data_IF_637860822800
#
_entry.id   IF_637860822800
#
_cell.length_a   1.000
_cell.length_b   1.000
_cell.length_c   1.000
_cell.angle_alpha   90.00
_cell.angle_beta   90.00
_cell.angle_gamma   90.00
#
_symmetry.space_group_name_H-M   'P 1'
#
loop_
_entity.id
_entity.type
_entity.pdbx_description
1 polymer ?
#
# COMPACT_ATOMS: atom_id res chain seq x y z
N UNK A 1 22.38 12.27 -12.08
CA UNK A 1 21.01 12.18 -12.39
C UNK A 1 20.65 11.39 -10.85
N UNK A 2 21.46 10.67 -10.70
CA UNK A 2 20.74 9.88 -9.24
C UNK A 2 21.39 11.18 -7.97
N UNK A 3 21.95 12.54 -7.91
CA UNK A 3 21.45 13.68 -6.19
C UNK A 3 20.28 14.42 -6.68
N UNK A 4 19.48 14.48 -7.98
CA UNK A 4 18.24 15.08 -8.16
C UNK A 4 17.29 14.41 -7.46
N UNK A 5 17.34 12.98 -7.86
CA UNK A 5 16.22 11.72 -6.99
C UNK A 5 16.39 11.74 -5.67
N UNK A 6 17.72 11.70 -5.33
CA UNK A 6 17.64 12.07 -3.48
C UNK A 6 17.09 12.98 -3.61
N UNK A 7 17.36 14.09 -3.78
CA UNK A 7 16.39 15.49 -3.51
C UNK A 7 15.16 15.68 -3.28
N UNK A 8 15.05 14.95 -4.49
CA UNK A 8 12.99 14.95 -4.14
C UNK A 8 12.02 14.05 -3.25
N UNK A 9 13.26 12.70 -2.73
CA UNK A 9 12.68 11.81 -1.86
C UNK A 9 12.71 12.50 -0.43
N UNK A 10 13.71 12.94 -0.24
CA UNK A 10 14.35 13.93 0.85
C UNK A 10 13.16 15.22 1.06
N UNK A 11 12.57 15.88 -0.48
CA UNK A 11 11.66 16.58 0.02
C UNK A 11 10.33 16.04 0.44
N UNK A 12 9.49 15.29 -0.23
CA UNK A 12 8.92 14.51 -0.26
C UNK A 12 8.74 13.82 1.31
N UNK A 13 9.73 13.65 2.10
CA UNK A 13 10.05 12.91 3.19
C UNK A 13 9.46 14.34 4.65
N UNK A 14 9.99 15.63 4.27
CA UNK A 14 10.00 16.63 4.59
C UNK A 14 8.65 16.98 4.90
N UNK A 15 8.02 17.05 3.61
CA UNK A 15 6.61 17.65 3.63
C UNK A 15 5.97 16.46 4.41
N UNK A 16 5.72 15.03 4.15
CA UNK A 16 4.96 14.11 4.82
C UNK A 16 5.04 13.92 6.46
N UNK A 17 6.38 14.33 6.69
CA UNK A 17 6.83 14.61 8.49
C UNK A 17 6.04 15.97 8.88
N UNK A 18 6.23 16.88 8.30
CA UNK A 18 5.33 18.36 8.33
C UNK A 18 3.84 17.92 8.66
N UNK A 19 3.27 16.91 7.01
CA UNK A 19 1.88 16.17 7.50
C UNK A 19 1.26 16.05 8.92
N UNK A 20 2.52 14.89 9.39
CA UNK A 20 2.37 13.94 10.00
C UNK A 20 2.03 15.30 11.39
N UNK A 21 2.88 15.83 11.54
CA UNK A 21 3.18 16.93 12.60
C UNK A 21 1.61 17.89 12.81
N UNK A 22 1.38 17.98 11.80
CA UNK A 22 0.02 18.82 11.77
C UNK A 22 -1.31 17.61 12.42
N UNK A 23 -1.35 16.79 12.16
CA UNK A 23 -2.02 15.64 12.33
C UNK A 23 -1.72 15.50 13.85
N UNK A 24 -0.85 15.38 14.38
CA UNK A 24 -0.18 15.34 15.67
C UNK A 24 -1.15 16.62 16.69
N UNK A 25 -0.85 17.80 16.11
CA UNK A 25 -1.23 18.61 16.64
C UNK A 25 -2.41 18.93 17.00
N UNK A 26 -2.97 18.81 15.40
CA UNK A 26 -4.34 19.12 15.59
C UNK A 26 -5.56 18.06 16.42
N UNK A 27 -4.53 16.88 16.67
CA UNK A 27 -5.24 15.86 17.73
C UNK A 27 -5.16 16.45 19.31
N UNK A 28 -4.33 16.95 19.45
CA UNK A 28 -3.25 17.35 20.80
C UNK A 28 -4.37 18.60 21.08
N UNK A 29 -4.32 19.52 20.04
CA UNK A 29 -5.52 20.97 20.69
C UNK A 29 -6.58 20.86 20.76
N UNK A 30 -7.48 19.37 21.16
CA UNK A 30 -8.64 19.05 21.11
C UNK A 30 -9.48 19.79 20.10
N UNK A 31 -9.33 20.28 18.81
CA UNK A 31 -9.55 21.06 18.21
C UNK A 31 -10.99 20.48 17.71
N UNK A 32 -11.83 21.12 17.14
CA UNK A 32 -13.05 20.76 16.59
C UNK A 32 -12.93 19.59 15.32
N UNK A 33 -13.88 18.38 15.34
CA UNK A 33 -13.29 17.29 14.63
C UNK A 33 -13.17 17.28 12.93
N UNK A 34 -13.98 19.01 12.83
CA UNK A 34 -14.51 18.97 11.36
C UNK A 34 -12.89 19.42 10.80
N UNK A 35 -11.89 20.15 11.63
CA UNK A 35 -10.75 20.66 11.64
C UNK A 35 -9.59 19.19 10.83
N UNK A 36 -10.13 18.37 11.96
CA UNK A 36 -9.32 17.06 11.80
C UNK A 36 -9.23 16.44 10.87
N UNK A 37 -10.62 16.18 10.42
CA UNK A 37 -11.28 15.54 8.99
C UNK A 37 -10.10 16.55 7.55
N UNK A 38 -10.83 17.46 7.77
CA UNK A 38 -10.18 18.41 6.70
C UNK A 38 -8.43 17.93 6.34
N UNK A 39 -7.85 17.75 7.61
CA UNK A 39 -6.00 18.15 7.66
C UNK A 39 -5.96 16.31 7.38
N UNK A 40 -6.94 15.34 7.49
CA UNK A 40 -6.20 14.07 7.22
C UNK A 40 -7.03 14.02 5.83
N UNK A 41 -7.56 14.93 5.21
CA UNK A 41 -8.25 14.27 3.78
C UNK A 41 -7.12 15.64 3.21
N UNK A 42 -6.62 16.15 3.58
CA UNK A 42 -5.25 17.17 2.98
C UNK A 42 -4.46 16.29 2.65
N UNK A 43 -4.18 15.58 3.60
CA UNK A 43 -2.66 14.34 3.87
C UNK A 43 -2.74 13.49 3.39
N UNK A 44 -4.25 12.87 2.85
CA UNK A 44 -4.39 11.53 2.15
C UNK A 44 -4.48 11.83 0.31
N UNK A 45 -4.83 13.11 0.36
CA UNK A 45 -4.82 14.08 -1.31
C UNK A 45 -3.59 14.08 -1.61
N UNK A 46 -2.43 14.60 -1.02
CA UNK A 46 -1.28 15.02 -0.68
C UNK A 46 -0.23 13.91 -1.19
N UNK A 47 -0.81 12.56 -0.44
CA UNK A 47 -0.05 10.86 -0.69
C UNK A 47 -0.76 10.54 -2.06
N UNK A 48 -1.68 10.70 -2.04
CA UNK A 48 -2.09 10.17 -3.05
C UNK A 48 -1.53 10.84 -4.86
N UNK A 49 -1.96 12.02 -4.77
CA UNK A 49 -0.78 12.76 -5.95
C UNK A 49 0.63 12.44 -6.21
N UNK A 50 1.14 12.48 -4.76
CA UNK A 50 2.90 12.11 -5.17
C UNK A 50 2.62 10.44 -5.50
N UNK A 51 2.24 9.67 -4.98
CA UNK A 51 2.07 8.37 -5.61
C UNK A 51 1.44 8.03 -6.80
N UNK A 52 0.96 8.65 -7.26
CA UNK A 52 0.45 8.78 -8.79
C UNK A 52 1.44 9.58 -9.75
N UNK A 53 2.31 10.51 -9.18
CA UNK A 53 3.51 11.26 -10.13
C UNK A 53 4.39 9.93 -9.99
N UNK A 54 4.65 9.54 -8.73
CA UNK A 54 6.27 8.51 -8.86
C UNK A 54 5.75 7.30 -9.41
N UNK A 55 4.75 6.77 -9.90
CA UNK A 55 3.66 5.94 -10.22
C UNK A 55 4.23 5.75 -12.13
N UNK A 56 4.29 6.90 -11.96
CA UNK A 56 4.71 7.25 -13.59
C UNK A 56 5.80 7.05 -13.96
N UNK A 57 6.74 7.57 -13.48
CA UNK A 57 8.13 7.92 -14.02
C UNK A 57 9.17 6.58 -13.12
N UNK A 58 8.15 5.99 -12.15
CA UNK A 58 9.87 5.20 -10.75
C UNK A 58 8.92 3.92 -10.63
N UNK A 59 7.57 3.37 -11.26
CA UNK A 59 6.78 2.43 -10.95
C UNK A 59 7.98 1.36 -10.43
N UNK A 60 8.75 0.62 -11.58
CA UNK A 60 10.06 -0.44 -10.51
C UNK A 60 10.82 0.22 -10.03
N UNK A 61 11.38 1.42 -9.56
CA UNK A 61 11.65 1.69 -8.28
C UNK A 61 11.50 1.47 -6.94
N UNK A 62 9.81 1.53 -6.84
CA UNK A 62 9.00 1.41 -6.05
C UNK A 62 8.19 0.13 -5.84
N UNK A 63 8.70 -0.60 -6.69
CA UNK A 63 8.33 -2.36 -6.81
C UNK A 63 9.28 -2.92 -6.60
N UNK A 64 10.84 -2.18 -6.65
CA UNK A 64 11.67 -3.37 -6.39
C UNK A 64 12.12 -2.27 -4.64
N UNK A 65 11.69 -1.36 -4.13
CA UNK A 65 12.15 -1.09 -2.81
C UNK A 65 13.18 -0.32 -3.11
N UNK A 66 13.51 0.37 -3.71
CA UNK A 66 14.39 1.52 -3.71
C UNK A 66 14.46 2.76 -2.94
N UNK A 67 15.74 2.52 -1.75
CA UNK A 67 15.52 3.35 -0.72
C UNK A 67 14.74 2.97 0.21
N UNK A 68 14.78 1.44 0.55
CA UNK A 68 14.53 0.95 1.44
C UNK A 68 15.60 -0.10 1.96
N UNK A 69 15.72 -0.49 3.04
CA UNK A 69 16.37 -1.74 3.83
C UNK A 69 16.50 -3.07 2.99
N UNK A 70 17.16 -3.81 3.39
CA UNK A 70 16.57 -5.24 3.02
C UNK A 70 15.49 -6.30 3.68
N UNK A 71 15.30 -5.46 4.97
CA UNK A 71 14.17 -6.16 6.01
C UNK A 71 12.55 -5.54 5.66
N UNK A 72 12.87 -4.11 5.31
CA UNK A 72 11.78 -3.91 4.41
C UNK A 72 11.10 -4.43 3.19
N UNK A 73 12.45 -4.24 2.31
CA UNK A 73 12.00 -5.20 0.92
C UNK A 73 11.27 -6.25 1.54
N UNK A 74 12.11 -7.50 2.20
CA UNK A 74 11.28 -8.80 2.96
C UNK A 74 9.98 -8.46 3.15
N UNK A 75 9.47 -7.40 3.70
CA UNK A 75 7.97 -7.68 4.34
C UNK A 75 7.09 -6.97 3.53
N UNK A 76 7.59 -6.21 2.65
CA UNK A 76 6.58 -5.24 1.53
C UNK A 76 6.06 -6.25 0.28
N UNK A 77 4.38 -5.94 0.25
CA UNK A 77 3.65 -6.11 -0.76
C UNK A 77 3.46 -5.67 -1.84
N UNK A 78 3.48 -5.79 -3.00
CA UNK A 78 3.39 -4.93 -4.02
C UNK A 78 4.21 -3.37 -3.69
N UNK A 79 5.07 -3.78 -3.23
CA UNK A 79 6.27 -2.22 -3.37
C UNK A 79 6.00 -1.72 -1.79
N UNK A 80 5.60 -1.92 -1.17
CA UNK A 80 4.99 -1.25 0.31
C UNK A 80 4.22 -2.25 1.13
N UNK A 81 3.63 -1.77 2.33
CA UNK A 81 3.42 -2.60 3.60
C UNK A 81 2.02 -2.97 2.77
N UNK A 82 1.57 -4.17 3.48
CA UNK A 82 0.25 -5.29 3.32
C UNK A 82 -1.28 -4.47 4.01
N UNK A 83 -2.06 -3.89 3.73
CA UNK A 83 -3.26 -2.90 4.43
C UNK A 83 -3.53 -4.08 5.35
N UNK A 84 -3.66 -5.36 5.16
CA UNK A 84 -4.26 -6.50 6.23
C UNK A 84 -3.13 -6.26 7.45
N UNK A 85 -2.17 -5.56 7.46
CA UNK A 85 -1.31 -5.48 8.81
C UNK A 85 -1.49 -4.18 9.61
N UNK A 86 -2.15 -3.69 9.20
CA UNK A 86 -2.73 -1.90 9.72
C UNK A 86 -3.91 -2.70 10.53
N UNK A 87 -4.90 -3.72 9.63
CA UNK A 87 -5.93 -4.42 11.13
C UNK A 87 -5.28 -5.16 11.80
N UNK A 88 -4.20 -6.01 11.69
CA UNK A 88 -3.48 -7.26 12.60
C UNK A 88 -3.08 -5.69 13.50
N UNK A 89 -2.32 -5.10 13.78
CA UNK A 89 -2.19 -3.69 14.52
C UNK A 89 -2.83 -3.24 15.31
N UNK A 90 -4.19 -2.54 14.57
CA UNK A 90 -5.47 -2.62 15.58
C UNK A 90 -6.30 -3.61 16.19
N UNK A 91 -5.89 -4.38 15.84
CA UNK A 91 -6.44 -6.38 16.65
C UNK A 91 -5.61 -6.33 17.73
N UNK A 92 -4.27 -6.01 17.44
CA UNK A 92 -2.85 -6.32 18.85
C UNK A 92 -2.69 -5.60 19.48
N UNK A 93 -3.23 -4.15 19.69
CA UNK A 93 -3.41 -2.99 20.18
C UNK A 93 -4.70 -3.09 21.43
N UNK A 94 -5.80 -3.90 20.79
CA UNK A 94 -7.42 -4.08 21.26
C UNK A 94 -6.82 -5.68 22.03
N UNK A 95 -5.82 -6.22 22.25
CA UNK A 95 -5.13 -7.63 22.71
C UNK A 95 -6.47 -8.55 22.19
N UNK A 96 -6.18 -8.97 21.05
CA UNK A 96 -7.18 -9.74 20.49
C UNK A 96 -6.26 -10.45 19.39
N UNK A 97 -6.38 -11.27 19.30
CA UNK A 97 -5.05 -12.76 18.99
C UNK A 97 -5.01 -11.95 17.06
N UNK A 98 -4.07 -12.13 16.80
CA UNK A 98 -3.76 -11.32 15.74
C UNK A 98 -3.34 -12.73 15.06
N UNK A 99 -2.96 -13.91 14.89
CA UNK A 99 -3.45 -14.92 14.53
C UNK A 99 -4.83 -15.35 13.42
N UNK A 100 -5.56 -15.23 14.04
CA UNK A 100 -6.68 -15.34 13.86
C UNK A 100 -6.71 -14.54 12.93
N UNK A 101 -6.83 -13.31 12.66
CA UNK A 101 -7.21 -12.05 11.73
C UNK A 101 -6.19 -12.23 10.86
N UNK A 102 -4.66 -12.37 10.27
CA UNK A 102 -4.23 -12.89 9.58
C UNK A 102 -4.19 -13.53 8.61
N UNK A 103 -4.99 -14.68 9.14
CA UNK A 103 -5.96 -16.17 8.85
C UNK A 103 -7.88 -15.72 7.68
N UNK A 104 -8.22 -14.30 7.84
CA UNK A 104 -9.54 -13.80 7.51
C UNK A 104 -10.17 -14.80 8.29
N UNK A 105 -9.78 -15.43 9.63
CA UNK A 105 -11.27 -15.89 10.46
C UNK A 105 -11.81 -14.79 11.32
N UNK A 106 -13.00 -15.40 11.67
CA UNK A 106 -14.06 -13.85 12.27
C UNK A 106 -13.17 -14.05 13.73
N UNK A 107 -13.13 -12.87 14.39
CA UNK A 107 -12.74 -13.24 15.92
C UNK A 107 -13.57 -13.36 16.67
N UNK A 108 -13.71 -14.26 17.60
CA UNK A 108 -14.46 -14.29 18.89
C UNK A 108 -14.13 -13.37 19.53
N UNK A 109 -14.84 -11.97 19.95
CA UNK A 109 -15.03 -11.12 21.23
C UNK A 109 -14.23 -12.28 22.23
N UNK A 110 -13.44 -12.91 22.84
CA UNK A 110 -13.17 -13.39 24.38
C UNK A 110 -11.64 -12.81 24.46
N UNK A 111 -12.04 -11.49 25.23
CA UNK A 111 -11.73 -10.80 26.39
C UNK A 111 -10.52 -11.54 26.75
N UNK A 112 -9.47 -10.65 26.62
CA UNK A 112 -8.21 -9.79 27.58
C UNK A 112 -7.37 -8.50 27.10
N UNK A 113 -8.62 -7.58 27.33
CA UNK A 113 -8.00 -6.15 26.59
C UNK A 113 -7.04 -6.00 27.73
N UNK A 114 -5.83 -6.04 27.65
CA UNK A 114 -4.53 -5.21 27.95
C UNK A 114 -4.38 -3.82 28.23
N UNK A 115 -5.51 -3.56 27.30
CA UNK A 115 -5.09 -1.85 26.79
C UNK A 115 -6.53 -1.22 27.18
N UNK A 116 -7.33 -0.92 27.90
CA UNK A 116 -8.36 -0.23 28.54
C UNK A 116 -9.64 0.04 27.34
N UNK A 117 -9.75 -0.50 26.38
CA UNK A 117 -10.68 0.57 25.52
C UNK A 117 -11.17 -0.86 24.78
N UNK A 118 -12.55 -1.37 24.93
CA UNK A 118 -13.01 -2.62 24.07
C UNK A 118 -14.27 -1.60 22.58
N UNK A 119 -13.86 -2.10 21.32
CA UNK A 119 -14.81 -2.07 20.93
C UNK A 119 -16.29 -2.21 20.71
N UNK A 120 -17.26 -1.31 20.41
CA UNK A 120 -18.73 -1.36 20.89
C UNK A 120 -18.83 -2.62 19.33
N UNK A 121 -19.55 -3.51 19.64
CA UNK A 121 -19.92 -4.37 18.64
C UNK A 121 -20.28 -4.06 17.26
N UNK A 122 -20.36 -2.77 16.88
CA UNK A 122 -20.69 -2.11 15.46
C UNK A 122 -19.08 -1.61 14.98
N UNK A 123 -18.44 -1.43 15.76
CA UNK A 123 -17.37 -1.10 15.28
C UNK A 123 -16.30 -2.33 14.80
N UNK A 124 -16.33 -3.23 15.99
CA UNK A 124 -16.31 -4.98 15.33
C UNK A 124 -16.29 -5.38 14.42
N UNK A 125 -17.70 -5.60 13.64
CA UNK A 125 -18.39 -5.65 13.02
C UNK A 125 -18.22 -5.25 11.71
N UNK A 126 -18.46 -3.49 11.84
CA UNK A 126 -17.13 -3.09 10.82
C UNK A 126 -15.98 -3.38 10.50
N UNK A 127 -15.42 -3.32 11.61
CA UNK A 127 -13.50 -3.92 11.32
C UNK A 127 -13.84 -5.09 10.66
N UNK A 128 -14.68 -6.49 10.78
CA UNK A 128 -14.50 -7.46 10.10
C UNK A 128 -14.89 -7.34 8.98
N UNK A 129 -16.01 -6.29 8.77
CA UNK A 129 -15.96 -6.45 7.11
C UNK A 129 -14.91 -5.64 6.27
N UNK A 130 -14.31 -4.74 7.05
CA UNK A 130 -13.02 -4.20 6.48
C UNK A 130 -11.80 -5.17 6.36
N UNK A 131 -11.65 -6.49 6.99
CA UNK A 131 -10.80 -7.26 7.21
C UNK A 131 -11.17 -7.98 5.82
N UNK A 132 -12.26 -8.16 5.64
CA UNK A 132 -12.79 -9.27 5.13
C UNK A 132 -12.16 -8.77 3.35
N UNK A 133 -13.14 -7.52 3.11
CA UNK A 133 -12.81 -6.57 2.13
C UNK A 133 -11.31 -6.60 1.82
N UNK A 134 -10.46 -6.46 2.45
CA UNK A 134 -8.68 -6.13 2.42
C UNK A 134 -8.43 -7.70 2.27
N UNK A 135 -9.08 -8.98 2.83
CA UNK A 135 -8.31 -10.24 2.45
C UNK A 135 -8.56 -10.79 0.83
N UNK A 136 -9.83 -10.09 0.25
CA UNK A 136 -10.20 -10.67 -0.72
C UNK A 136 -9.73 -9.49 -1.98
N UNK A 137 -9.56 -8.24 -1.65
CA UNK A 137 -8.73 -7.00 -2.52
C UNK A 137 -7.21 -7.58 -2.52
N UNK A 138 -6.85 -8.00 -1.55
CA UNK A 138 -5.37 -8.26 -1.78
C UNK A 138 -4.85 -9.54 -2.20
N UNK A 139 -5.99 -10.42 -2.20
CA UNK A 139 -6.16 -12.12 -3.02
C UNK A 139 -6.52 -11.63 -4.48
N UNK A 140 -7.39 -10.98 -4.73
CA UNK A 140 -7.15 -10.45 -6.39
C UNK A 140 -6.26 -10.09 -6.64
N UNK A 141 -5.60 -8.71 -6.36
CA UNK A 141 -4.39 -8.06 -6.56
C UNK A 141 -3.30 -8.98 -6.70
N UNK A 142 -3.30 -9.91 -6.07
CA UNK A 142 -1.55 -10.62 -6.03
C UNK A 142 -1.99 -11.71 -6.74
N UNK A 143 -3.25 -12.31 -7.35
CA UNK A 143 -3.56 -13.04 -8.81
C UNK A 143 -3.16 -12.27 -9.65
N UNK A 144 -3.49 -11.33 -9.94
CA UNK A 144 -3.42 -10.30 -10.97
C UNK A 144 -1.73 -9.78 -11.10
N UNK A 145 -1.47 -9.67 -10.43
CA UNK A 145 0.60 -9.63 -10.29
C UNK A 145 1.06 -10.96 -10.82
N UNK A 146 0.41 -12.23 -10.59
CA UNK A 146 1.16 -13.72 -11.27
C UNK A 146 0.96 -13.92 -12.31
N UNK A 147 0.06 -12.87 -12.77
CA UNK A 147 -0.85 -12.67 -14.31
C UNK A 147 0.39 -12.29 -14.94
N UNK A 148 0.37 -10.77 -14.84
CA UNK A 148 1.54 -10.20 -15.28
C UNK A 148 2.79 -10.49 -15.17
N UNK A 149 3.13 -10.64 -14.28
CA UNK A 149 4.63 -11.75 -13.82
C UNK A 149 4.55 -13.09 -15.12
N UNK A 150 3.99 -14.10 -15.29
CA UNK A 150 3.83 -15.25 -16.22
C UNK A 150 4.08 -14.67 -17.30
N UNK A 151 2.82 -13.78 -17.72
CA UNK A 151 3.03 -13.19 -19.19
C UNK A 151 4.29 -12.74 -19.35
N UNK A 152 5.14 -12.08 -19.07
CA UNK A 152 6.46 -11.72 -19.22
C UNK A 152 7.46 -13.06 -19.82
N UNK A 153 7.13 -14.36 -18.31
CA UNK A 153 8.12 -14.91 -19.22
C UNK A 153 7.69 -15.62 -20.58
N UNK A 154 6.62 -15.93 -20.47
CA UNK A 154 5.73 -16.97 -21.69
C UNK A 154 6.27 -15.86 -23.05
N UNK A 155 6.27 -14.48 -22.88
CA UNK A 155 6.42 -13.73 -24.18
C UNK A 155 7.93 -13.85 -24.78
N UNK A 156 8.73 -13.31 -23.45
CA UNK A 156 10.23 -13.46 -23.52
C UNK A 156 10.83 -14.42 -24.32
N UNK A 157 10.02 -16.19 -23.93
CA UNK A 157 10.63 -17.21 -24.42
C UNK A 157 10.37 -17.27 -25.92
N UNK A 158 8.87 -17.04 -26.62
CA UNK A 158 8.67 -16.82 -28.01
C UNK A 158 9.32 -15.97 -28.45
N UNK A 159 10.04 -14.89 -27.80
CA UNK A 159 10.45 -14.07 -28.16
C UNK A 159 11.91 -14.45 -29.44
N UNK A 160 12.41 -14.95 -27.95
CA UNK A 160 14.10 -15.61 -28.02
C UNK A 160 14.07 -16.57 -29.43
N UNK A 161 12.61 -17.32 -29.26
CA UNK A 161 12.49 -18.19 -30.20
C UNK A 161 12.62 -17.65 -31.53
N UNK A 162 11.73 -16.86 -31.77
CA UNK A 162 12.58 -16.11 -33.15
C UNK A 162 13.28 -15.55 -33.14
N UNK A 163 14.52 -15.01 -32.32
CA UNK A 163 15.83 -14.32 -32.51
C UNK A 163 17.02 -15.49 -32.77
N UNK A 164 16.26 -16.77 -32.85
CA UNK A 164 17.29 -18.16 -33.44
C UNK A 164 16.78 -18.05 -35.21
N UNK A 165 16.09 -17.94 -35.57
CA UNK A 165 15.33 -17.94 -36.81
C UNK A 165 16.19 -16.75 -37.57
N UNK A 166 17.07 -17.41 -38.79
CA UNK A 166 17.92 -16.22 -39.43
C UNK A 166 17.37 -15.18 -40.55
N UNK A 167 17.01 -14.31 -40.08
CA UNK A 167 16.33 -12.81 -41.00
C UNK A 167 17.19 -12.02 -40.84
N UNK A 168 17.36 -11.35 -41.82
CA UNK A 168 18.65 -9.91 -41.86
C UNK A 168 17.48 -8.83 -41.43
N UNK A 169 16.53 -8.93 -40.46
CA UNK A 169 15.92 -6.93 -39.40
C UNK A 169 16.01 -7.44 -38.16
N UNK A 170 17.44 -7.42 -37.74
CA UNK A 170 17.77 -7.21 -36.30
C UNK A 170 16.90 -6.13 -35.28
N UNK A 171 16.83 -4.62 -36.49
CA UNK A 171 16.39 -3.85 -35.63
C UNK A 171 14.78 -3.40 -35.43
N UNK A 172 13.81 -4.34 -35.88
CA UNK A 172 12.57 -4.25 -35.92
C UNK A 172 12.66 -5.60 -34.44
N UNK A 173 12.77 -6.27 -34.10
CA UNK A 173 12.65 -7.16 -33.04
C UNK A 173 13.27 -6.67 -31.42
N UNK A 174 14.42 -5.57 -31.65
CA UNK A 174 14.30 -4.64 -30.08
C UNK A 174 13.45 -4.06 -30.15
N UNK A 175 12.45 -3.44 -31.02
CA UNK A 175 11.73 -2.36 -31.05
C UNK A 175 10.19 -3.16 -30.19
N UNK A 176 10.26 -4.06 -30.62
CA UNK A 176 8.39 -5.09 -30.44
C UNK A 176 9.07 -5.58 -28.89
N UNK A 177 10.00 -5.73 -28.70
CA UNK A 177 10.19 -6.39 -27.20
C UNK A 177 10.11 -4.94 -26.34
N UNK A 178 10.96 -3.97 -26.31
CA UNK A 178 10.89 -2.49 -25.85
C UNK A 178 9.24 -2.39 -25.87
N UNK A 179 8.23 -2.41 -26.64
CA UNK A 179 7.28 -2.39 -26.68
C UNK A 179 6.48 -3.03 -25.75
N UNK A 180 6.67 -4.49 -25.52
CA UNK A 180 5.90 -5.34 -24.51
C UNK A 180 6.54 -4.85 -23.19
N UNK A 181 7.99 -4.41 -23.07
CA UNK A 181 8.64 -4.40 -21.71
C UNK A 181 7.07 -3.26 -21.23
N UNK A 182 7.24 -2.13 -22.11
CA UNK A 182 6.76 -1.19 -21.79
C UNK A 182 5.04 -1.33 -20.92
N UNK A 183 4.42 -2.08 -22.31
CA UNK A 183 3.12 -2.69 -21.84
C UNK A 183 2.96 -3.52 -20.43
N UNK A 184 3.84 -4.21 -20.07
CA UNK A 184 3.83 -4.62 -19.09
C UNK A 184 4.34 -3.78 -17.84
N UNK A 185 5.30 -2.51 -17.54
CA UNK A 185 5.18 -1.50 -16.82
C UNK A 185 4.11 -0.83 -16.45
N UNK A 186 2.88 -0.35 -17.59
CA UNK A 186 1.89 -0.11 -17.49
C UNK A 186 0.75 -0.91 -16.78
N UNK A 187 1.09 -2.22 -16.95
CA UNK A 187 0.45 -3.02 -16.01
C UNK A 187 0.71 -3.44 -14.32
N UNK A 188 2.06 -3.16 -14.37
CA UNK A 188 2.87 -3.18 -12.74
C UNK A 188 2.21 -1.94 -12.39
N UNK A 189 2.39 -0.23 -13.18
CA UNK A 189 1.77 0.85 -12.36
C UNK A 189 0.08 0.78 -11.99
N UNK A 190 -0.70 0.38 -13.21
CA UNK A 190 -1.80 0.16 -12.67
C UNK A 190 -2.47 -1.07 -11.46
N UNK A 191 -1.31 -2.15 -11.17
CA UNK A 191 -1.60 -2.66 -9.66
C UNK A 191 -1.05 -2.02 -8.64
N UNK A 192 0.22 -0.98 -8.94
CA UNK A 192 0.93 -0.09 -7.70
C UNK A 192 -0.45 0.53 -7.42
N UNK A 193 -1.51 1.43 -8.63
CA UNK A 193 -2.19 2.50 -7.89
C UNK A 193 -3.19 1.70 -7.50
N UNK A 194 -3.54 0.41 -7.65
CA UNK A 194 -4.77 -0.02 -6.98
C UNK A 194 -4.60 -0.68 -5.54
N UNK A 195 -3.18 -1.01 -5.03
CA UNK A 195 -2.51 -1.35 -4.22
C UNK A 195 -2.33 -0.24 -3.01
N UNK A 196 -2.43 0.66 -3.80
CA UNK A 196 -2.22 2.24 -2.83
C UNK A 196 -3.61 2.69 -2.45
N UNK A 197 -4.37 2.38 -3.16
CA UNK A 197 -5.99 2.76 -3.32
C UNK A 197 -6.50 1.89 -2.28
N UNK A 198 -6.52 0.59 -2.30
CA UNK A 198 -6.15 0.11 -0.80
C UNK A 198 -5.88 0.41 0.24
N UNK A 199 -4.82 0.17 0.29
CA UNK A 199 -4.16 1.00 1.50
C UNK A 199 -4.67 2.61 2.02
N UNK A 200 -4.82 3.09 1.31
CA UNK A 200 -5.71 4.68 1.66
C UNK A 200 -6.84 4.02 2.26
N UNK A 201 -7.75 3.77 1.52
CA UNK A 201 -9.11 2.93 1.87
C UNK A 201 -9.02 2.39 3.30
N UNK A 202 -8.15 1.71 3.71
CA UNK A 202 -7.93 0.64 4.92
C UNK A 202 -7.38 1.84 5.84
N UNK A 203 -5.99 2.72 5.60
CA UNK A 203 -5.86 3.55 6.62
C UNK A 203 -7.38 4.58 7.07
N UNK A 204 -8.27 4.79 5.74
CA UNK A 204 -9.39 6.25 6.63
C UNK A 204 -10.41 5.32 6.95
N UNK A 205 -10.73 3.75 6.64
CA UNK A 205 -11.56 2.71 7.17
C UNK A 205 -11.35 2.71 8.99
N UNK A 206 -10.32 2.69 9.09
CA UNK A 206 -9.65 2.40 10.59
C UNK A 206 -9.85 3.59 11.48
N UNK A 207 -9.39 4.71 10.51
CA UNK A 207 -9.68 6.02 11.24
C UNK A 207 -10.96 6.47 11.80
N UNK A 208 -11.99 6.11 10.65
CA UNK A 208 -13.39 6.24 10.21
C UNK A 208 -14.10 5.44 11.74
N UNK A 209 -13.50 4.27 12.46
CA UNK A 209 -13.94 3.41 13.17
C UNK A 209 -13.33 3.37 14.41
N UNK A 210 -12.08 4.52 14.24
CA UNK A 210 -11.93 4.33 15.80
C UNK A 210 -11.87 6.03 16.75
N UNK A 211 -12.57 5.89 17.35
CA UNK A 211 -12.62 7.14 18.43
C UNK A 211 -11.40 8.08 18.46
N UNK A 212 -11.70 9.51 18.32
CA UNK A 212 -11.02 10.24 18.69
C UNK A 212 -9.76 10.04 19.88
N UNK A 213 -10.57 9.40 21.12
CA UNK A 213 -10.15 8.82 22.07
C UNK A 213 -9.08 7.44 22.15
N UNK A 214 -9.57 6.79 21.09
CA UNK A 214 -8.54 5.51 21.08
C UNK A 214 -7.45 5.74 20.01
N UNK A 215 -7.74 6.37 18.88
CA UNK A 215 -6.94 7.11 17.75
C UNK A 215 -5.55 7.50 18.70
N UNK A 216 -5.49 8.05 19.69
CA UNK A 216 -4.36 8.76 20.77
C UNK A 216 -3.44 7.10 21.04
N UNK A 217 -3.54 6.45 21.18
CA UNK A 217 -2.95 5.22 21.57
C UNK A 217 -1.81 4.40 20.07
N UNK A 218 -2.98 4.47 18.91
CA UNK A 218 -2.09 3.70 17.91
C UNK A 218 -0.99 4.93 17.07
N UNK A 219 -1.01 6.33 17.71
CA UNK A 219 0.38 6.89 16.52
C UNK A 219 1.26 7.59 17.82
N UNK A 220 2.27 5.93 17.89
CA UNK A 220 3.47 6.17 18.89
C UNK A 220 4.36 7.06 17.75
#
# INVERSE_FOLDING_TARGET
MACLKRSSRDAWWDAWQSNINKIRITMMSNSLESDFQKVLSDCFDAYKKHMHETSKDEALAVISGDGCTPIEIAFMWMGRWRPTSAIILVYSTMGIDPVGVAKGCPVNAVQHSTFGHTLNEQQLSELHALQAHNFQAESTLSKQLAVVQMRLVEQNAVTLLHIEQPKSDHMNDLSDFQKLVDARLLDLQSLLLKADDLRLHTLRGLLDLLTPAQENNLVL
#
